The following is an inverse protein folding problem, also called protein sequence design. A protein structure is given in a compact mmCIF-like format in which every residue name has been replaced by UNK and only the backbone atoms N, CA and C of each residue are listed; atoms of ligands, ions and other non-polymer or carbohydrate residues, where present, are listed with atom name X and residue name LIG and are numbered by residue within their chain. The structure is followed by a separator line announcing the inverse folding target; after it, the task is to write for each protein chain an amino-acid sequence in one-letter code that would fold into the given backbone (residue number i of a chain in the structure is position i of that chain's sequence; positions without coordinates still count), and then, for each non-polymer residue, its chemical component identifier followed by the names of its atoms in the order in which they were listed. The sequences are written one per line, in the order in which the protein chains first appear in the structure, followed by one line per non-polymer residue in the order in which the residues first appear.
data_IF_208273793496
#
_entry.id   IF_208273793496
#
_cell.length_a   1.000
_cell.length_b   1.000
_cell.length_c   1.000
_cell.angle_alpha   90.00
_cell.angle_beta   90.00
_cell.angle_gamma   90.00
#
_symmetry.space_group_name_H-M   'P 1'
#
loop_
_entity.id
_entity.type
_entity.pdbx_description
1 polymer ?
#
# COMPACT_ATOMS: atom_id res chain seq x y z
N UNK A 1 -15.95 13.55 12.70
CA UNK A 1 -15.64 12.33 12.94
C UNK A 1 -15.48 11.08 11.79
N UNK A 2 -14.33 10.73 12.22
CA UNK A 2 -13.92 10.01 10.53
C UNK A 2 -14.94 8.29 10.60
N UNK A 3 -15.43 8.44 9.34
CA UNK A 3 -16.42 7.28 9.08
C UNK A 3 -15.24 5.55 9.64
N UNK A 4 -16.15 4.15 8.92
CA UNK A 4 -15.68 3.27 8.97
C UNK A 4 -13.93 3.08 7.79
N UNK A 5 -13.27 2.47 8.93
CA UNK A 5 -12.07 2.43 7.26
C UNK A 5 -11.90 1.42 6.36
N UNK A 6 -11.57 2.32 5.31
CA UNK A 6 -11.75 1.69 4.13
C UNK A 6 -10.67 0.32 4.35
N UNK A 7 -11.37 -0.76 3.64
CA UNK A 7 -10.64 -2.18 4.01
C UNK A 7 -10.34 -2.60 2.78
N UNK A 8 -9.90 -3.43 2.37
CA UNK A 8 -9.27 -4.01 1.15
C UNK A 8 -8.44 -5.20 1.28
N UNK A 9 -8.77 -6.48 0.91
CA UNK A 9 -7.74 -7.59 0.96
C UNK A 9 -8.39 -8.75 -0.19
N UNK A 10 -6.96 -8.94 -0.06
CA UNK A 10 -6.49 -10.24 -1.29
C UNK A 10 -5.88 -10.94 -1.43
N UNK A 11 -6.04 -13.02 -1.17
CA UNK A 11 -5.10 -13.78 -1.33
C UNK A 11 -4.43 -13.65 -2.60
N UNK A 12 -3.08 -14.05 -2.21
CA UNK A 12 -1.87 -14.12 -3.21
C UNK A 12 -1.46 -14.57 -3.02
N UNK A 13 -1.09 -16.15 -3.94
CA UNK A 13 -0.23 -17.04 -3.98
C UNK A 13 1.55 -16.92 -3.81
N UNK A 14 1.64 -16.46 -2.37
CA UNK A 14 3.66 -16.34 -2.32
C UNK A 14 3.34 -16.24 -0.60
N UNK A 15 4.27 -16.43 -0.46
CA UNK A 15 4.55 -16.23 0.99
C UNK A 15 4.60 -15.42 1.69
N UNK A 16 4.24 -15.36 3.21
CA UNK A 16 3.86 -13.97 4.00
C UNK A 16 5.34 -13.34 3.60
N UNK A 17 6.36 -13.93 3.73
CA UNK A 17 8.13 -13.26 3.71
C UNK A 17 8.02 -12.73 2.16
N UNK A 18 7.77 -12.94 1.16
CA UNK A 18 7.78 -12.44 -0.33
C UNK A 18 7.21 -11.20 -0.34
N UNK A 19 5.98 -11.25 0.47
CA UNK A 19 5.03 -10.26 0.39
C UNK A 19 5.53 -9.34 1.53
N UNK A 20 5.76 -9.69 2.27
CA UNK A 20 6.14 -8.11 3.40
C UNK A 20 7.67 -7.39 2.78
N UNK A 21 8.54 -8.31 1.80
CA UNK A 21 9.48 -7.92 1.14
C UNK A 21 8.63 -6.92 0.15
N UNK A 22 7.59 -7.53 -0.72
CA UNK A 22 7.33 -6.39 -1.48
C UNK A 22 6.50 -5.07 -1.09
N UNK A 23 5.99 -4.96 0.01
CA UNK A 23 5.96 -3.90 0.47
C UNK A 23 6.99 -3.03 1.48
N UNK A 24 8.21 -3.76 1.21
CA UNK A 24 9.24 -2.71 1.87
C UNK A 24 10.56 -2.56 1.13
N UNK A 25 10.47 -3.00 -0.02
CA UNK A 25 11.97 -3.40 -0.75
C UNK A 25 11.15 -2.36 -1.97
N UNK A 26 12.30 -1.51 -1.52
CA UNK A 26 11.75 0.16 -2.78
C UNK A 26 12.13 -0.66 -4.03
N UNK A 27 12.55 -1.27 -4.47
CA UNK A 27 12.85 -1.95 -6.19
C UNK A 27 11.52 -2.85 -6.64
N UNK A 28 11.27 -3.49 -5.27
CA UNK A 28 10.20 -4.36 -5.58
C UNK A 28 8.84 -3.45 -5.49
N UNK A 29 8.83 -2.65 -4.58
CA UNK A 29 7.05 -1.74 -4.52
C UNK A 29 7.27 -0.89 -6.05
N UNK A 30 8.40 -0.62 -6.37
CA UNK A 30 8.03 0.27 -7.88
C UNK A 30 7.40 -0.16 -8.98
N UNK A 31 7.15 -1.92 -8.86
CA UNK A 31 6.78 -2.38 -10.02
C UNK A 31 5.50 -2.43 -9.86
N UNK A 32 4.86 -2.44 -8.99
CA UNK A 32 3.34 -2.76 -8.11
C UNK A 32 2.55 -1.62 -7.77
N UNK A 33 3.43 -0.84 -6.94
CA UNK A 33 2.51 0.35 -5.98
C UNK A 33 2.08 1.32 -6.88
N UNK A 34 1.38 0.95 -7.42
CA UNK A 34 0.07 2.16 -8.64
C UNK A 34 -0.85 1.63 -8.78
N UNK A 35 -2.26 2.29 -9.07
CA UNK A 35 -3.70 1.60 -9.01
C UNK A 35 -3.79 1.14 -10.82
N UNK A 36 -3.21 1.80 -11.60
CA UNK A 36 -3.31 1.78 -12.61
C UNK A 36 -2.37 1.22 -13.54
N UNK A 37 -2.78 -0.21 -14.70
CA UNK A 37 -1.83 -0.46 -15.56
C UNK A 37 -0.90 0.32 -16.32
N UNK A 38 -0.87 1.62 -16.64
CA UNK A 38 -0.43 2.09 -17.39
C UNK A 38 0.25 3.49 -16.84
N UNK A 39 0.55 3.53 -15.67
CA UNK A 39 1.08 4.28 -14.79
C UNK A 39 2.57 3.10 -13.75
N UNK A 40 3.37 4.35 -13.49
CA UNK A 40 4.35 3.69 -12.96
C UNK A 40 5.01 4.16 -11.25
N UNK A 41 5.75 3.43 -11.11
CA UNK A 41 5.97 4.46 -9.36
C UNK A 41 7.64 4.00 -9.01
N UNK A 42 7.65 5.08 -7.67
CA UNK A 42 9.09 5.88 -7.63
C UNK A 42 9.12 5.66 -6.10
N UNK A 43 10.25 4.74 -5.54
CA UNK A 43 10.01 4.72 -4.22
C UNK A 43 11.23 4.97 -3.47
N UNK A 44 11.64 5.73 -2.20
CA UNK A 44 12.77 5.57 -1.35
C UNK A 44 11.66 5.54 0.06
N UNK A 45 12.78 4.80 1.05
CA UNK A 45 12.26 4.87 2.50
C UNK A 45 13.19 3.95 3.09
N UNK A 46 13.31 4.69 4.36
CA UNK A 46 14.00 4.26 5.34
C UNK A 46 13.47 3.46 6.33
N UNK A 47 13.64 2.13 6.33
CA UNK A 47 12.76 0.82 6.48
C UNK A 47 13.26 0.17 8.19
N UNK A 48 12.57 1.40 9.15
CA UNK A 48 12.81 0.80 10.54
C UNK A 48 11.85 2.28 11.07
N UNK A 49 11.32 1.65 12.46
CA UNK A 49 9.77 2.01 12.99
C UNK A 49 10.55 3.88 13.20
N UNK A 50 9.60 5.02 12.84
CA UNK A 50 10.04 6.23 12.86
C UNK A 50 11.08 6.55 11.31
N UNK A 51 11.36 5.87 10.54
CA UNK A 51 11.77 6.49 9.32
C UNK A 51 10.77 6.26 8.45
N UNK A 52 11.24 7.13 7.42
CA UNK A 52 10.34 8.05 6.34
C UNK A 52 10.10 6.97 5.40
N UNK A 53 9.03 7.27 4.24
CA UNK A 53 9.35 7.11 2.68
C UNK A 53 8.30 7.64 2.14
N UNK A 54 8.62 7.72 0.96
CA UNK A 54 8.39 9.04 -0.20
C UNK A 54 7.80 8.24 -1.18
N UNK A 55 6.21 8.07 -1.57
CA UNK A 55 6.46 6.97 -3.04
C UNK A 55 5.50 8.07 -3.91
N UNK A 56 6.14 8.00 -5.24
CA UNK A 56 5.55 8.78 -6.21
C UNK A 56 5.05 8.08 -7.80
N UNK A 57 3.68 7.99 -7.44
CA UNK A 57 2.89 7.43 -8.64
C UNK A 57 2.92 7.99 -9.81
N UNK A 58 3.49 8.27 -11.46
CA UNK A 58 3.82 8.81 -11.95
C UNK A 58 2.49 7.90 -13.14
N UNK A 59 1.44 9.38 -13.38
CA UNK A 59 0.06 9.13 -14.64
C UNK A 59 0.77 8.97 -15.69
N UNK A 60 0.29 8.37 -16.74
CA UNK A 60 0.45 8.42 -18.31
C UNK A 60 0.29 10.14 -18.96
N UNK A 61 -0.56 10.65 -17.81
CA UNK A 61 -0.68 12.29 -18.43
C UNK A 61 0.13 13.30 -18.12
N UNK A 62 1.60 12.29 -17.51
CA UNK A 62 2.30 13.62 -16.91
C UNK A 62 2.17 14.13 -15.68
N UNK A 63 1.23 13.76 -14.97
CA UNK A 63 1.03 13.67 -13.77
C UNK A 63 1.79 13.07 -12.46
N UNK A 64 2.44 13.63 -11.58
CA UNK A 64 2.72 12.83 -10.25
C UNK A 64 2.24 13.00 -8.79
N UNK A 65 1.64 11.81 -8.65
CA UNK A 65 0.80 11.94 -6.96
C UNK A 65 1.79 11.29 -6.11
N UNK A 66 2.75 12.85 -4.76
CA UNK A 66 3.41 12.16 -4.06
C UNK A 66 2.65 11.98 -3.03
N UNK A 67 2.85 10.32 -2.31
CA UNK A 67 3.07 10.24 -0.96
C UNK A 67 3.64 10.30 -0.26
N UNK A 68 3.82 10.34 1.49
CA UNK A 68 4.71 10.22 2.17
C UNK A 68 4.26 9.58 3.50
N UNK A 69 5.24 9.11 4.26
CA UNK A 69 4.62 9.03 5.41
C UNK A 69 5.72 8.27 6.52
N UNK A 70 5.48 7.89 7.68
CA UNK A 70 6.64 7.45 8.56
C UNK A 70 5.99 5.86 9.25
N UNK A 71 7.33 5.04 9.21
CA UNK A 71 6.51 3.83 9.72
C UNK A 71 6.39 3.91 11.42
N UNK A 72 5.13 3.04 11.69
CA UNK A 72 5.09 3.50 13.01
C UNK A 72 5.00 1.96 13.83
N UNK A 73 4.64 0.88 13.24
CA UNK A 73 4.82 -0.63 13.29
C UNK A 73 5.38 -1.12 12.36
N UNK A 74 6.25 -1.96 12.78
CA UNK A 74 6.66 -3.12 11.57
C UNK A 74 6.71 -4.39 12.18
N UNK A 75 6.06 -5.51 12.15
CA UNK A 75 6.31 -6.81 12.60
C UNK A 75 6.48 -7.68 11.52
N UNK A 76 7.50 -8.21 11.12
CA UNK A 76 8.25 -8.76 10.15
C UNK A 76 7.70 -10.07 10.31
N UNK A 77 6.77 -11.18 9.60
CA UNK A 77 6.09 -10.70 8.39
C UNK A 77 4.78 -10.86 8.70
N UNK A 78 3.87 -10.27 9.33
CA UNK A 78 2.66 -9.75 9.87
C UNK A 78 2.38 -8.93 9.73
N UNK A 79 2.43 -7.47 9.77
CA UNK A 79 1.80 -6.60 9.83
C UNK A 79 3.27 -5.31 9.92
N UNK A 80 2.82 -4.15 9.24
CA UNK A 80 3.15 -2.97 8.97
C UNK A 80 2.18 -1.86 9.35
N UNK A 81 2.47 -0.62 9.93
CA UNK A 81 1.74 -0.06 10.19
C UNK A 81 2.10 1.98 9.74
N UNK A 82 1.65 2.42 8.74
CA UNK A 82 2.63 3.92 8.69
C UNK A 82 1.59 4.47 8.42
N UNK A 83 2.20 6.05 8.42
CA UNK A 83 1.16 7.31 8.18
C UNK A 83 1.13 7.29 6.44
N UNK A 84 0.00 7.88 5.63
CA UNK A 84 -0.11 7.80 4.32
C UNK A 84 -0.66 9.64 4.48
N UNK A 85 0.23 10.19 3.51
CA UNK A 85 0.10 11.55 3.42
C UNK A 85 0.03 12.03 2.07
N UNK A 86 -0.84 12.85 1.49
CA UNK A 86 -0.77 13.38 -0.03
C UNK A 86 -1.27 14.64 -0.11
N UNK A 87 -1.71 15.20 -1.45
CA UNK A 87 -1.72 16.53 -1.47
C UNK A 87 -3.21 16.83 -1.11
N UNK A 88 -4.03 15.47 -0.78
CA UNK A 88 -5.71 15.08 -0.73
C UNK A 88 -5.94 14.95 0.97
N UNK A 89 -4.71 13.90 1.64
CA UNK A 89 -5.33 13.87 2.84
C UNK A 89 -3.68 13.64 3.51
N UNK A 90 -4.24 14.30 4.91
CA UNK A 90 -2.83 14.59 6.11
C UNK A 90 -3.28 13.54 7.14
N UNK A 91 -2.44 12.89 8.07
CA UNK A 91 -2.62 11.93 9.08
C UNK A 91 -3.05 10.95 8.83
N UNK A 92 -3.68 10.26 7.78
CA UNK A 92 -4.39 9.51 8.17
C UNK A 92 -3.33 7.96 8.04
N UNK A 93 -3.98 6.96 8.21
CA UNK A 93 -2.97 5.69 8.99
C UNK A 93 -3.33 4.07 7.98
N UNK A 94 -2.56 3.44 7.39
CA UNK A 94 -2.64 2.73 6.69
C UNK A 94 -1.89 1.14 7.79
N UNK A 95 -3.09 0.44 7.79
CA UNK A 95 -2.41 -0.64 8.64
C UNK A 95 -2.45 -2.01 7.36
N UNK A 96 -1.33 -2.88 7.31
CA UNK A 96 -1.44 -4.05 6.31
C UNK A 96 -1.17 -5.14 7.00
N UNK A 97 -1.96 -6.34 7.08
CA UNK A 97 -1.70 -7.79 7.58
C UNK A 97 -1.29 -8.61 6.82
N UNK A 98 -0.86 -10.02 6.67
CA UNK A 98 -0.56 -10.46 6.04
C UNK A 98 -0.68 -12.20 6.96
N UNK A 99 -1.69 -12.53 6.31
CA UNK A 99 -2.06 -14.26 7.13
C UNK A 99 -1.94 -14.95 6.30
N UNK A 100 -1.43 -15.95 6.58
CA UNK A 100 -1.04 -17.68 5.58
C UNK A 100 -2.81 -18.18 5.82
N UNK A 101 -2.99 -18.31 4.79
CA UNK A 101 -4.18 -19.42 4.08
C UNK A 101 -3.77 -20.05 3.17
N UNK A 102 -4.89 -21.51 3.19
CA UNK A 102 -4.37 -22.90 2.55
C UNK A 102 -3.65 -22.39 1.20
N UNK A 103 -4.35 -21.17 0.35
CA UNK A 103 -3.94 -21.05 -1.54
C UNK A 103 -2.72 -19.64 -1.43
N UNK A 104 -2.13 -19.68 -0.07
CA UNK A 104 -1.28 -18.28 0.11
C UNK A 104 -1.12 -17.74 1.44
N UNK A 105 -1.40 -16.35 1.17
CA UNK A 105 -1.35 -15.13 1.79
C UNK A 105 -2.59 -14.61 2.05
N UNK A 106 -3.28 -14.13 2.77
CA UNK A 106 -3.95 -13.38 2.69
C UNK A 106 -3.73 -12.10 3.19
N UNK A 107 -3.42 -10.82 2.29
CA UNK A 107 -3.05 -9.37 2.32
C UNK A 107 -4.18 -8.65 2.70
N UNK A 108 -4.29 -7.48 3.99
CA UNK A 108 -5.50 -7.13 4.19
C UNK A 108 -4.64 -5.71 4.45
N UNK A 109 -5.95 -4.80 3.75
CA UNK A 109 -5.26 -3.03 3.83
C UNK A 109 -6.43 -2.42 4.67
N UNK A 110 -6.43 -2.02 5.44
CA UNK A 110 -6.73 -1.14 6.61
C UNK A 110 -6.93 0.36 6.12
N UNK A 111 -7.45 1.19 5.89
CA UNK A 111 -6.78 2.91 5.72
C UNK A 111 -7.83 3.66 6.49
N UNK A 112 -7.43 4.05 7.67
CA UNK A 112 -8.21 4.74 8.80
C UNK A 112 -8.07 6.26 9.04
N UNK A 113 -8.72 6.86 9.04
CA UNK A 113 -8.84 8.46 9.44
C UNK A 113 -9.17 9.01 7.76
N UNK A 114 -9.29 8.61 7.09
CA UNK A 114 -9.70 8.95 5.68
C UNK A 114 -11.00 9.84 5.44
N UNK A 115 -11.25 10.80 5.45
CA UNK A 115 -12.51 11.59 5.27
C UNK A 115 -13.50 10.86 4.33
N UNK A 116 -14.71 11.22 4.75
CA UNK A 116 -15.89 10.42 4.59
C UNK A 116 -16.18 10.60 2.68
N UNK A 117 -16.91 9.52 2.24
CA UNK A 117 -17.50 9.89 0.87
C UNK A 117 -16.77 9.72 -0.38
N UNK A 118 -15.90 10.64 -1.24
CA UNK A 118 -15.38 10.49 -2.74
C UNK A 118 -14.22 9.76 -2.03
N UNK A 119 -13.23 10.12 -1.24
CA UNK A 119 -11.96 10.62 -0.86
C UNK A 119 -11.48 8.85 -0.62
N UNK A 120 -13.13 8.45 0.12
CA UNK A 120 -12.52 6.84 0.65
C UNK A 120 -12.68 5.95 -0.24
N UNK A 121 -13.92 6.40 -1.57
CA UNK A 121 -14.18 5.70 -2.49
C UNK A 121 -12.75 5.30 -3.23
N UNK A 122 -12.23 6.48 -3.91
CA UNK A 122 -11.08 6.75 -4.57
C UNK A 122 -9.95 5.61 -4.27
N UNK A 123 -9.62 5.60 -2.52
CA UNK A 123 -8.39 5.10 -1.95
C UNK A 123 -9.00 3.79 -1.80
N UNK A 124 -10.51 3.43 -1.82
CA UNK A 124 -10.72 1.83 -2.10
C UNK A 124 -10.37 0.98 -3.34
N UNK A 125 -10.72 2.14 -4.63
CA UNK A 125 -10.47 1.49 -5.91
C UNK A 125 -8.76 1.30 -6.39
N UNK A 126 -8.47 2.54 -5.39
CA UNK A 126 -6.86 2.71 -5.83
C UNK A 126 -6.43 1.51 -5.24
N UNK A 127 -6.35 1.15 -3.82
CA UNK A 127 -5.95 -0.39 -3.31
C UNK A 127 -5.49 -1.29 -3.70
N UNK A 128 -7.29 -1.52 -4.18
CA UNK A 128 -7.76 -2.49 -5.31
C UNK A 128 -7.02 -2.78 -6.33
N UNK A 129 -6.61 -1.72 -6.87
CA UNK A 129 -5.63 -1.65 -8.19
C UNK A 129 -4.23 -2.29 -7.98
N UNK A 130 -3.74 -1.35 -6.36
CA UNK A 130 -2.76 -1.95 -6.35
C UNK A 130 -2.15 -3.45 -6.07
N UNK A 131 -3.45 -3.56 -5.00
CA UNK A 131 -3.18 -5.42 -5.20
C UNK A 131 -3.56 -6.16 -6.16
N UNK A 132 -3.68 -6.15 -7.14
CA UNK A 132 -4.10 -6.63 -8.08
C UNK A 132 -2.80 -6.73 -9.11
N UNK A 133 -2.24 -5.20 -9.27
CA UNK A 133 -0.62 -5.19 -9.58
C UNK A 133 0.47 -6.12 -8.87
N UNK A 134 0.28 -6.25 -7.88
CA UNK A 134 1.20 -7.09 -7.04
C UNK A 134 0.77 -8.43 -6.75
N UNK A 135 -0.13 -8.72 -7.38
CA UNK A 135 -0.76 -10.45 -7.72
C UNK A 135 -0.02 -10.39 -8.52
N UNK A 136 -0.35 -9.56 -10.13
CA UNK A 136 0.73 -10.06 -11.43
C UNK A 136 1.89 -9.98 -11.17
N UNK A 137 2.62 -9.34 -10.46
CA UNK A 137 4.02 -9.06 -10.11
C UNK A 137 4.64 -10.20 -9.39
N UNK A 138 3.96 -11.22 -8.53
CA UNK A 138 4.25 -12.07 -7.72
C UNK A 138 4.32 -13.48 -8.80
N UNK A 139 3.20 -13.68 -9.70
CA UNK A 139 2.92 -14.28 -10.10
C UNK A 139 3.82 -14.28 -11.64
N UNK A 140 4.79 -13.87 -11.41
CA UNK A 140 5.49 -13.66 -12.78
C UNK A 140 6.98 -14.63 -12.67
#
# INVERSE_FOLDING_TARGET
MSGNPVIVSKVINASREELFEAFTNPDIMSKWFYPEEDMSAEVTNTFHVGGGYTLKMNGKNGVTYTHVGEYQEIVSPEKLVFTWNSDFVQNTVVTITFSEVDSGTEVKISHDLLPEGEIQEHHSVGWTGCLNRLESTMAA
#
